data_IF_734516782456
#
_entry.id   IF_734516782456
#
_cell.length_a   1.000
_cell.length_b   1.000
_cell.length_c   1.000
_cell.angle_alpha   90.00
_cell.angle_beta   90.00
_cell.angle_gamma   90.00
#
_symmetry.space_group_name_H-M   'P 1'
#
loop_
_entity.id
_entity.type
_entity.pdbx_description
1 polymer ?
#
# COMPACT_ATOMS: atom_id res chain seq x y z
N UNK A 1 -43.93 -5.01 40.79
CA UNK A 1 -43.21 -4.18 39.52
C UNK A 1 -41.70 -3.88 39.94
N UNK A 2 -40.89 -4.86 38.60
CA UNK A 2 -39.67 -4.49 38.77
C UNK A 2 -39.52 -3.61 37.68
N UNK A 3 -39.04 -2.79 37.64
CA UNK A 3 -38.68 -1.83 36.04
C UNK A 3 -37.41 -2.45 36.04
N UNK A 4 -37.87 -2.97 34.40
CA UNK A 4 -36.43 -4.17 33.84
C UNK A 4 -35.49 -2.29 32.75
N UNK A 5 -34.36 -2.62 33.80
CA UNK A 5 -33.14 -1.84 33.12
C UNK A 5 -32.77 -2.08 31.61
N UNK A 6 -33.42 -1.24 31.07
CA UNK A 6 -32.59 -1.06 29.63
C UNK A 6 -31.51 -1.20 29.76
N UNK A 7 -30.45 -1.92 29.11
CA UNK A 7 -29.42 -2.07 29.62
C UNK A 7 -29.11 -1.17 28.19
N UNK A 8 -28.13 -0.50 28.10
CA UNK A 8 -27.54 0.69 26.60
C UNK A 8 -26.64 -0.01 26.57
N UNK A 9 -26.58 -0.89 25.26
CA UNK A 9 -25.46 -1.75 24.58
C UNK A 9 -24.99 -0.31 23.93
N UNK A 10 -23.61 -0.35 24.72
CA UNK A 10 -22.35 0.48 24.17
C UNK A 10 -21.52 -0.16 22.67
N UNK A 11 -22.23 -0.16 21.49
CA UNK A 11 -21.97 -0.38 20.03
C UNK A 11 -20.42 -0.53 20.04
N UNK A 12 -19.86 0.76 20.58
CA UNK A 12 -18.42 0.50 20.55
C UNK A 12 -17.74 0.15 21.44
N UNK A 13 -17.79 -0.47 22.70
CA UNK A 13 -17.33 -1.59 23.31
C UNK A 13 -17.50 -2.50 22.78
N UNK A 14 -18.98 -2.66 23.16
CA UNK A 14 -18.83 -4.39 22.49
C UNK A 14 -17.73 -4.78 20.64
N UNK A 15 -18.16 -3.66 20.53
CA UNK A 15 -17.26 -3.53 18.87
C UNK A 15 -15.69 -4.16 18.92
N UNK A 16 -15.08 -3.36 19.80
CA UNK A 16 -13.98 -3.46 20.41
C UNK A 16 -13.93 -4.68 21.02
N UNK A 17 -14.27 -5.40 22.12
CA UNK A 17 -14.13 -6.67 22.31
C UNK A 17 -14.30 -8.02 21.79
N UNK A 18 -15.18 -7.71 20.80
CA UNK A 18 -15.08 -8.98 19.82
C UNK A 18 -13.84 -8.40 19.04
N UNK A 19 -13.67 -7.13 18.40
CA UNK A 19 -12.19 -7.06 17.65
C UNK A 19 -10.80 -7.84 18.20
N UNK A 20 -10.94 -7.56 19.37
CA UNK A 20 -9.84 -8.27 20.62
C UNK A 20 -9.72 -9.83 20.55
N UNK A 21 -11.06 -10.07 20.96
CA UNK A 21 -11.33 -11.32 20.87
C UNK A 21 -10.99 -12.41 19.35
N UNK A 22 -10.49 -11.69 18.71
CA UNK A 22 -10.72 -12.18 17.12
C UNK A 22 -8.89 -11.45 16.67
N UNK A 23 -8.12 -10.71 17.13
CA UNK A 23 -7.15 -10.52 16.61
C UNK A 23 -6.28 -11.47 16.30
N UNK A 24 -6.27 -12.85 16.54
CA UNK A 24 -5.57 -14.25 15.83
C UNK A 24 -5.87 -14.19 14.15
N UNK A 25 -7.03 -13.68 14.24
CA UNK A 25 -7.57 -13.47 12.16
C UNK A 25 -7.05 -12.33 11.68
N UNK A 26 -6.60 -11.13 12.28
CA UNK A 26 -6.23 -9.87 11.66
C UNK A 26 -5.04 -10.25 10.58
N UNK A 27 -5.50 -9.89 9.58
CA UNK A 27 -5.08 -9.88 8.22
C UNK A 27 -5.04 -11.47 7.55
N UNK A 28 -5.53 -12.36 8.11
CA UNK A 28 -6.07 -13.60 7.22
C UNK A 28 -6.79 -12.93 6.53
N UNK A 29 -6.69 -13.55 5.04
CA UNK A 29 -7.60 -13.51 4.11
C UNK A 29 -8.40 -14.71 3.85
N UNK A 30 -9.76 -14.59 4.45
CA UNK A 30 -10.87 -15.48 3.55
C UNK A 30 -12.00 -15.51 2.90
N UNK A 31 -11.91 -16.37 2.08
CA UNK A 31 -13.26 -16.12 0.89
C UNK A 31 -14.67 -16.41 1.90
N UNK A 32 -15.29 -15.71 0.94
CA UNK A 32 -16.85 -16.43 0.89
C UNK A 32 -17.64 -16.45 -0.49
N UNK A 33 -17.18 -17.36 -0.67
CA UNK A 33 -17.04 -17.30 -2.64
C UNK A 33 -16.20 -16.93 -3.32
N UNK A 34 -16.33 -15.72 -4.34
CA UNK A 34 -15.54 -15.09 -4.97
C UNK A 34 -14.65 -13.85 -4.40
N UNK A 35 -15.51 -13.74 -3.08
CA UNK A 35 -15.11 -12.50 -2.25
C UNK A 35 -14.39 -12.70 -0.96
N UNK A 36 -13.23 -11.84 -1.33
CA UNK A 36 -12.33 -11.76 0.10
C UNK A 36 -12.29 -10.48 1.00
N UNK A 37 -12.29 -11.10 2.10
CA UNK A 37 -12.80 -10.23 3.71
C UNK A 37 -11.44 -10.81 4.64
N UNK A 38 -11.17 -9.83 5.18
CA UNK A 38 -10.41 -9.86 6.17
C UNK A 38 -10.63 -9.13 7.45
N UNK A 39 -10.14 -9.27 8.83
CA UNK A 39 -10.24 -8.92 9.95
C UNK A 39 -9.06 -7.66 9.80
N UNK A 40 -9.62 -6.42 9.28
CA UNK A 40 -7.84 -5.42 9.07
C UNK A 40 -7.16 -4.98 10.38
N UNK A 41 -6.16 -4.94 10.43
CA UNK A 41 -5.45 -3.67 11.07
C UNK A 41 -5.92 -2.47 11.38
N UNK A 42 -5.78 -2.29 12.43
CA UNK A 42 -6.01 -0.46 12.85
C UNK A 42 -5.34 0.33 12.07
N UNK A 43 -5.99 1.60 11.79
CA UNK A 43 -5.70 2.58 10.46
C UNK A 43 -4.83 1.62 9.11
N UNK A 44 -5.63 0.29 8.31
CA UNK A 44 -5.58 -0.19 7.19
C UNK A 44 -6.44 -0.09 6.69
N UNK A 45 -6.48 -0.26 5.30
CA UNK A 45 -7.72 -0.93 4.38
C UNK A 45 -7.18 -1.40 3.28
N UNK A 46 -7.72 -1.99 2.22
CA UNK A 46 -7.95 -2.82 1.44
C UNK A 46 -7.89 -2.23 -0.17
N UNK A 47 -6.86 -2.35 -1.10
CA UNK A 47 -6.99 -2.11 -2.44
C UNK A 47 -6.62 -3.32 -3.41
N UNK A 48 -7.14 -2.95 -4.66
CA UNK A 48 -6.94 -3.52 -5.44
C UNK A 48 -5.29 -3.27 -6.27
N UNK A 49 -4.56 -4.45 -5.80
CA UNK A 49 -2.62 -3.89 -6.58
C UNK A 49 -3.32 -4.51 -8.12
N UNK A 50 -2.56 -3.66 -8.85
CA UNK A 50 -1.98 -4.16 -10.54
C UNK A 50 -0.58 -4.87 -10.97
N UNK A 51 0.11 -4.16 -9.97
CA UNK A 51 1.78 -3.96 -10.11
C UNK A 51 2.34 -4.50 -8.82
N UNK A 52 3.34 -4.93 -8.53
CA UNK A 52 4.49 -5.26 -7.73
C UNK A 52 5.60 -4.93 -8.15
N UNK A 53 6.34 -4.31 -7.70
CA UNK A 53 7.58 -3.69 -7.71
C UNK A 53 8.35 -4.52 -6.11
N UNK A 54 9.28 -5.08 -6.81
CA UNK A 54 10.23 -6.18 -5.68
C UNK A 54 11.44 -4.91 -5.37
N UNK A 55 12.03 -4.83 -4.54
CA UNK A 55 13.32 -3.80 -4.46
C UNK A 55 14.50 -5.20 -3.38
N UNK A 56 15.23 -4.13 -3.08
CA UNK A 56 16.22 -4.87 -1.77
C UNK A 56 16.13 -3.98 -0.56
N UNK A 57 16.71 -4.24 0.12
CA UNK A 57 16.82 -3.49 1.73
C UNK A 57 17.58 -2.28 1.18
N UNK A 58 18.22 -1.84 0.17
CA UNK A 58 18.86 -0.94 -0.01
C UNK A 58 18.16 0.15 -0.82
N UNK A 59 16.94 -0.03 -1.21
CA UNK A 59 16.20 0.61 -2.40
C UNK A 59 16.60 0.51 -3.74
N UNK A 60 17.11 -0.78 -3.89
CA UNK A 60 17.79 -0.81 -5.55
C UNK A 60 16.78 -1.60 -6.17
N UNK A 61 16.24 -1.30 -7.22
CA UNK A 61 15.07 -2.31 -8.22
C UNK A 61 15.32 -3.28 -8.57
N UNK A 62 14.72 -4.56 -8.11
CA UNK A 62 15.07 -5.73 -8.27
C UNK A 62 13.84 -6.64 -9.52
N UNK A 63 13.03 -6.08 -9.79
CA UNK A 63 12.03 -6.67 -10.47
C UNK A 63 10.39 -5.91 -10.42
N UNK A 64 10.14 -5.60 -11.42
CA UNK A 64 8.58 -5.31 -11.71
C UNK A 64 7.87 -6.35 -12.13
N UNK A 65 6.08 -6.72 -11.98
CA UNK A 65 5.60 -7.84 -12.78
C UNK A 65 4.16 -7.18 -12.11
N UNK A 66 2.56 -7.67 -13.47
CA UNK A 66 1.66 -7.48 -12.96
C UNK A 66 1.23 -8.69 -12.09
N UNK A 67 0.69 -8.20 -11.02
CA UNK A 67 -0.22 -9.24 -9.93
C UNK A 67 -0.89 -10.21 -10.89
N UNK A 68 -0.96 -11.25 -10.20
CA UNK A 68 -1.95 -12.41 -11.05
C UNK A 68 -3.62 -12.10 -10.21
N UNK A 69 -4.57 -12.22 -11.16
CA UNK A 69 -5.81 -11.54 -10.87
C UNK A 69 -6.45 -12.43 -9.49
N UNK A 70 -5.83 -13.15 -9.21
CA UNK A 70 -5.92 -14.28 -8.16
C UNK A 70 -5.36 -13.69 -6.58
N UNK A 71 -4.64 -12.48 -6.88
CA UNK A 71 -3.31 -12.51 -5.68
C UNK A 71 -3.61 -10.60 -5.28
N UNK A 72 -4.62 -10.32 -6.12
CA UNK A 72 -5.00 -8.71 -6.84
C UNK A 72 -5.27 -7.97 -4.71
N UNK A 73 -5.85 -8.52 -4.11
CA UNK A 73 -6.45 -8.08 -2.85
C UNK A 73 -5.11 -7.83 -2.05
N UNK A 74 -4.74 -6.60 -1.31
CA UNK A 74 -3.79 -6.04 -0.78
C UNK A 74 -4.14 -5.53 0.31
N UNK A 75 -3.56 -5.36 1.81
CA UNK A 75 -4.06 -4.70 2.70
C UNK A 75 -2.62 -3.46 2.83
N UNK A 76 -3.53 -2.03 2.63
CA UNK A 76 -2.92 -1.13 2.83
C UNK A 76 -2.91 -0.06 4.20
N UNK A 77 -1.80 0.85 4.62
CA UNK A 77 -1.75 1.79 5.51
C UNK A 77 -2.88 2.83 5.09
N UNK A 78 -3.20 3.39 6.03
CA UNK A 78 -4.30 4.77 5.34
C UNK A 78 -4.31 5.51 6.77
N UNK A 79 -4.47 6.65 6.36
CA UNK A 79 -4.62 7.82 7.21
C UNK A 79 -6.22 8.12 7.45
N UNK A 80 -6.86 9.00 7.77
CA UNK A 80 -8.19 8.81 7.93
C UNK A 80 -8.90 9.50 6.52
N UNK A 81 -8.04 10.58 6.28
CA UNK A 81 -8.05 11.26 4.69
C UNK A 81 -8.03 10.40 3.85
N UNK A 82 -6.93 9.38 3.72
CA UNK A 82 -6.58 8.65 2.78
C UNK A 82 -7.74 7.33 2.55
N UNK A 83 -8.50 6.99 3.60
CA UNK A 83 -8.83 6.47 3.39
C UNK A 83 -10.46 6.19 3.34
N UNK A 84 -10.95 8.08 3.51
CA UNK A 84 -12.11 8.41 2.80
C UNK A 84 -12.00 8.90 1.53
N UNK A 85 -10.91 8.50 0.75
CA UNK A 85 -10.68 9.38 -0.46
C UNK A 85 -11.58 9.42 -1.59
N UNK A 86 -12.43 9.89 -2.08
CA UNK A 86 -13.62 9.81 -3.30
C UNK A 86 -12.63 10.92 -3.98
N UNK A 87 -12.12 12.38 -3.78
CA UNK A 87 -11.55 13.18 -4.50
C UNK A 87 -10.50 13.55 -3.74
N UNK A 88 -9.53 14.61 -4.42
CA UNK A 88 -8.55 15.18 -4.23
C UNK A 88 -7.33 14.96 -4.44
N UNK A 89 -6.04 14.94 -3.74
CA UNK A 89 -4.82 14.92 -3.82
C UNK A 89 -4.51 14.27 -2.76
N UNK A 90 -5.19 13.31 -1.67
CA UNK A 90 -4.52 12.62 -0.67
C UNK A 90 -4.21 10.94 -0.84
N UNK A 91 -3.07 11.47 -0.43
CA UNK A 91 -2.38 9.64 -0.76
C UNK A 91 -2.31 8.84 -0.15
N UNK A 92 -2.30 7.47 -0.07
CA UNK A 92 -2.06 6.57 1.10
C UNK A 92 -0.66 6.13 0.88
N UNK A 93 -0.49 5.96 2.70
CA UNK A 93 0.80 5.54 3.43
C UNK A 93 1.61 4.41 1.97
N UNK A 94 2.83 4.37 1.90
CA UNK A 94 3.57 2.99 1.57
C UNK A 94 3.18 2.44 0.45
N UNK A 95 1.38 2.14 -0.53
CA UNK A 95 1.20 1.93 -1.44
C UNK A 95 0.00 2.90 -2.26
N UNK A 96 -0.09 2.82 -3.31
CA UNK A 96 -0.80 3.80 -4.30
C UNK A 96 -1.04 3.81 -5.64
N UNK A 97 -1.86 4.46 -6.82
CA UNK A 97 -1.50 4.37 -7.91
C UNK A 97 -0.33 5.11 -8.33
N UNK A 98 0.54 4.76 -9.41
CA UNK A 98 1.84 5.48 -10.50
C UNK A 98 1.77 6.73 -10.33
N UNK A 99 0.46 7.71 -10.69
CA UNK A 99 0.50 8.69 -10.28
C UNK A 99 1.10 9.35 -8.93
N UNK A 100 1.20 8.93 -7.52
CA UNK A 100 1.68 9.38 -6.53
C UNK A 100 3.12 8.64 -6.17
N UNK A 101 3.24 7.33 -6.55
CA UNK A 101 4.52 6.85 -6.62
C UNK A 101 5.58 7.23 -7.35
N UNK A 102 4.97 7.45 -8.35
CA UNK A 102 6.41 7.92 -9.56
C UNK A 102 6.51 9.16 -9.74
N UNK A 103 8.27 9.40 -9.07
CA UNK A 103 8.70 10.98 -9.78
C UNK A 103 8.78 11.31 -10.65
N UNK A 104 8.65 9.86 -11.70
CA UNK A 104 9.29 10.61 -13.14
C UNK A 104 8.09 10.59 -14.28
N UNK A 105 6.81 10.37 -13.32
CA UNK A 105 5.79 10.18 -14.16
C UNK A 105 4.96 11.22 -15.20
N UNK A 106 5.60 12.52 -14.92
CA UNK A 106 5.02 13.65 -15.57
C UNK A 106 6.04 13.53 -16.78
N UNK A 107 7.05 12.98 -17.43
CA UNK A 107 8.03 12.25 -18.19
C UNK A 107 7.05 11.64 -19.44
N UNK A 108 5.78 10.64 -18.79
CA UNK A 108 5.66 9.91 -19.32
C UNK A 108 4.07 10.35 -19.35
N UNK A 109 3.19 10.86 -18.85
CA UNK A 109 2.22 11.09 -18.71
C UNK A 109 1.97 12.97 -18.47
N UNK A 110 0.85 13.75 -18.91
CA UNK A 110 0.32 14.54 -18.86
C UNK A 110 0.12 15.39 -17.43
N UNK A 111 1.09 15.60 -16.50
CA UNK A 111 0.47 15.33 -15.06
C UNK A 111 1.58 16.75 -14.39
N UNK A 112 1.32 17.09 -13.35
CA UNK A 112 1.87 17.96 -12.99
C UNK A 112 2.97 17.78 -11.53
N UNK A 113 2.98 16.44 -11.14
CA UNK A 113 3.69 15.93 -10.44
C UNK A 113 3.15 16.08 -9.07
N UNK A 114 2.38 16.67 -8.76
CA UNK A 114 2.10 17.35 -7.59
C UNK A 114 1.42 16.44 -6.39
N UNK A 115 0.90 15.14 -6.75
CA UNK A 115 0.85 13.81 -5.97
C UNK A 115 2.03 13.13 -6.00
N UNK A 116 3.03 13.38 -6.84
CA UNK A 116 4.17 12.46 -6.01
C UNK A 116 5.12 13.35 -4.90
N UNK A 117 4.95 15.02 -5.03
CA UNK A 117 5.12 15.67 -3.87
C UNK A 117 4.91 15.35 -2.18
N UNK A 118 3.52 15.55 -2.38
CA UNK A 118 2.47 14.88 -1.69
C UNK A 118 2.77 13.68 -0.76
N UNK A 119 2.98 12.26 -1.73
CA UNK A 119 3.03 11.71 -1.12
C UNK A 119 4.40 11.40 -0.27
N UNK A 120 5.60 11.89 -0.84
CA UNK A 120 7.31 11.67 -0.51
C UNK A 120 7.04 12.46 0.87
N UNK A 121 6.31 13.93 0.85
CA UNK A 121 6.25 14.54 2.30
C UNK A 121 5.70 13.50 2.98
N UNK A 122 4.64 13.06 3.11
CA UNK A 122 3.72 12.02 3.85
C UNK A 122 4.77 10.87 4.37
N UNK A 123 5.63 10.20 3.67
CA UNK A 123 6.40 9.08 3.53
C UNK A 123 7.50 9.31 4.49
N UNK A 124 7.71 10.48 4.09
CA UNK A 124 9.46 11.03 4.50
C UNK A 124 9.06 11.86 6.25
N UNK A 125 7.78 11.62 6.75
CA UNK A 125 7.68 11.85 7.79
C UNK A 125 7.25 10.61 8.95
N UNK A 126 6.98 9.31 8.12
CA UNK A 126 6.77 8.35 8.85
C UNK A 126 8.37 7.59 8.60
N UNK A 127 9.08 7.63 7.51
CA UNK A 127 11.06 7.30 7.59
C UNK A 127 11.26 8.22 8.62
N UNK A 128 11.07 9.53 8.88
CA UNK A 128 11.99 10.26 10.08
C UNK A 128 12.09 9.73 11.05
N UNK A 129 10.38 9.40 11.73
CA UNK A 129 10.10 9.19 12.98
C UNK A 129 10.91 7.55 13.63
N UNK A 130 10.23 7.21 14.86
CA UNK A 130 11.03 6.44 16.11
C UNK A 130 10.77 5.08 15.10
N UNK A 131 9.16 5.37 14.91
CA UNK A 131 8.42 4.03 14.42
C UNK A 131 8.87 3.59 12.70
N UNK A 132 9.96 4.02 12.42
CA UNK A 132 10.39 3.94 10.70
C UNK A 132 10.56 1.97 11.18
N UNK A 133 10.17 1.25 10.14
CA UNK A 133 10.18 -0.06 9.71
C UNK A 133 11.29 0.09 8.56
N UNK A 134 12.08 -0.84 8.74
CA UNK A 134 13.39 -0.95 7.32
C UNK A 134 13.07 -1.02 6.04
N UNK A 135 11.59 -1.57 5.70
CA UNK A 135 10.93 -1.31 4.58
C UNK A 135 10.34 0.00 4.40
N UNK A 136 9.80 0.87 4.90
CA UNK A 136 9.75 2.10 4.39
C UNK A 136 10.90 2.93 3.99
N UNK A 137 11.88 2.44 4.79
CA UNK A 137 13.21 3.52 4.50
C UNK A 137 13.85 2.73 3.03
N UNK A 138 13.23 1.57 2.73
CA UNK A 138 13.85 1.04 1.43
C UNK A 138 12.73 2.02 0.33
N UNK A 139 11.88 1.53 0.67
CA UNK A 139 10.81 2.02 -0.50
C UNK A 139 11.26 3.80 -0.45
N UNK A 140 11.24 4.83 0.52
CA UNK A 140 11.77 6.15 0.76
C UNK A 140 12.92 6.12 -0.57
N UNK A 141 14.32 5.38 -0.03
CA UNK A 141 15.31 4.96 -0.65
C UNK A 141 15.33 5.00 -2.19
N UNK A 142 14.59 3.99 -2.96
CA UNK A 142 13.86 3.54 -4.40
C UNK A 142 13.01 4.82 -4.87
N UNK A 143 12.26 5.26 -4.37
CA UNK A 143 11.37 6.03 -4.54
C UNK A 143 12.00 7.94 -4.84
N UNK A 144 13.04 7.80 -4.07
CA UNK A 144 13.61 9.50 -4.88
C UNK A 144 14.44 9.41 -5.55
N UNK A 145 14.95 8.20 -6.40
CA UNK A 145 15.50 7.87 -7.48
C UNK A 145 14.55 8.67 -8.65
N UNK A 146 13.14 8.51 -8.48
CA UNK A 146 12.37 9.34 -9.89
C UNK A 146 12.39 7.99 -10.42
N UNK A 147 11.98 6.80 -10.71
CA UNK A 147 12.90 5.52 -11.83
C UNK A 147 11.43 5.24 -11.76
N UNK A 148 10.65 4.84 -11.40
CA UNK A 148 9.36 3.86 -11.40
C UNK A 148 8.99 3.81 -12.40
N UNK A 149 8.62 4.77 -12.99
CA UNK A 149 8.25 4.59 -14.39
C UNK A 149 8.82 3.71 -15.43
N UNK A 150 10.08 4.22 -15.15
CA UNK A 150 11.00 3.63 -16.53
C UNK A 150 11.99 2.22 -15.89
N UNK A 151 11.80 2.24 -14.83
CA UNK A 151 11.94 0.63 -14.31
C UNK A 151 11.08 -0.32 -14.66
N UNK A 152 9.76 0.16 -14.69
CA UNK A 152 8.38 -1.01 -14.80
C UNK A 152 8.39 -0.63 -16.79
N UNK A 153 8.74 0.44 -17.19
CA UNK A 153 8.88 0.36 -18.54
C UNK A 153 10.12 -0.53 -19.50
N UNK A 154 10.70 -0.08 -18.70
CA UNK A 154 12.59 -1.49 -19.05
C UNK A 154 11.89 -2.81 -19.00
N UNK A 155 11.37 -2.89 -17.65
CA UNK A 155 10.90 -4.75 -17.32
C UNK A 155 9.36 -5.28 -18.53
N UNK A 156 8.90 -4.13 -19.37
CA UNK A 156 7.79 -4.56 -20.06
C UNK A 156 6.32 -4.45 -19.20
N UNK A 157 6.01 -4.30 -18.21
CA UNK A 157 5.01 -4.12 -17.37
C UNK A 157 4.00 -3.03 -17.94
N UNK A 158 4.67 -1.79 -18.01
CA UNK A 158 4.07 -0.87 -18.76
C UNK A 158 4.62 -1.22 -20.13
N UNK A 159 3.35 -0.13 -21.10
CA UNK A 159 3.74 0.30 -22.78
C UNK A 159 3.99 1.52 -22.62
N UNK A 160 5.02 2.01 -23.56
CA UNK A 160 5.10 3.27 -23.96
C UNK A 160 4.68 3.25 -25.11
N UNK A 161 4.74 4.47 -26.48
CA UNK A 161 4.60 4.99 -27.45
C UNK A 161 5.60 5.10 -28.51
N UNK A 162 6.05 5.13 -29.54
CA UNK A 162 7.47 5.32 -30.46
C UNK A 162 7.90 6.39 -30.09
N UNK A 163 7.02 7.34 -29.48
CA UNK A 163 7.26 9.07 -28.85
C UNK A 163 8.07 9.01 -27.76
N UNK A 164 7.99 8.36 -27.10
CA UNK A 164 8.15 7.66 -25.18
C UNK A 164 6.98 8.04 -24.16
N UNK A 165 5.95 8.37 -24.79
CA UNK A 165 4.71 8.95 -23.97
C UNK A 165 4.31 7.09 -23.78
N UNK A 166 3.49 7.15 -22.51
CA UNK A 166 2.97 6.09 -22.10
C UNK A 166 1.84 5.82 -23.03
N UNK A 167 1.63 4.52 -23.09
CA UNK A 167 0.67 4.55 -24.43
C UNK A 167 -0.55 4.06 -23.64
N UNK A 168 -1.63 5.17 -24.28
CA UNK A 168 -2.75 5.35 -23.94
C UNK A 168 -4.10 4.21 -24.41
N UNK A 169 -4.83 3.92 -23.65
CA UNK A 169 -5.88 2.94 -23.81
C UNK A 169 -5.32 1.52 -23.05
N UNK A 170 -3.86 0.79 -23.21
CA UNK A 170 -3.34 0.30 -22.60
C UNK A 170 -3.71 0.06 -20.81
N UNK A 171 -4.29 -1.22 -20.87
CA UNK A 171 -5.09 -1.48 -19.79
C UNK A 171 -4.28 -2.73 -19.01
N UNK A 172 -3.99 -3.05 -17.25
CA UNK A 172 -3.83 -4.20 -16.59
C UNK A 172 -5.07 -4.37 -15.80
N UNK A 173 -5.27 -5.61 -16.02
CA UNK A 173 -6.46 -5.97 -15.11
C UNK A 173 -7.83 -5.00 -15.69
N UNK A 174 -8.52 -4.41 -16.69
CA UNK A 174 -8.82 -3.19 -16.94
C UNK A 174 -8.91 -1.75 -16.00
N UNK A 175 -8.06 -2.00 -15.95
CA UNK A 175 -7.24 -0.64 -15.18
C UNK A 175 -6.55 -0.09 -16.17
N UNK A 176 -6.96 1.33 -16.55
CA UNK A 176 -5.90 1.84 -17.51
C UNK A 176 -4.31 2.06 -16.68
N UNK A 177 -3.48 1.64 -17.49
CA UNK A 177 -1.96 1.33 -17.00
C UNK A 177 -1.52 2.64 -16.01
N UNK A 178 -2.08 3.75 -16.41
CA UNK A 178 -1.50 5.05 -15.96
C UNK A 178 -1.86 5.09 -14.58
N UNK A 179 -3.59 4.26 -14.29
CA UNK A 179 -3.91 5.01 -12.96
C UNK A 179 -3.28 3.42 -11.86
N UNK A 180 -2.79 2.26 -12.52
CA UNK A 180 -2.12 1.02 -12.29
C UNK A 180 -1.93 1.21 -10.32
N UNK A 181 -2.88 0.78 -9.54
CA UNK A 181 -2.17 0.32 -7.75
C UNK A 181 -1.02 0.08 -7.80
N UNK A 182 -0.21 0.30 -7.17
CA UNK A 182 1.32 -0.15 -6.67
C UNK A 182 1.56 -1.33 -5.99
N UNK A 183 2.28 -2.31 -5.20
CA UNK A 183 2.37 -2.72 -4.03
C UNK A 183 3.84 -3.28 -3.88
N UNK A 184 4.33 -3.38 -3.16
CA UNK A 184 6.22 -3.11 -2.69
C UNK A 184 6.43 -4.88 -2.20
N UNK A 185 7.23 -5.52 -2.50
CA UNK A 185 7.98 -6.45 -2.40
C UNK A 185 9.45 -5.86 -1.45
N UNK A 186 9.73 -6.23 -0.32
CA UNK A 186 11.52 -5.77 0.15
C UNK A 186 12.20 -6.95 0.25
N UNK A 187 12.78 -7.43 -0.15
CA UNK A 187 13.41 -8.77 -0.54
C UNK A 187 15.12 -7.85 0.68
N UNK A 188 15.05 -8.61 1.89
CA UNK A 188 16.49 -9.07 3.18
C UNK A 188 17.61 -9.90 1.73
N UNK A 189 18.57 -9.04 1.46
CA UNK A 189 19.56 -9.88 0.64
C UNK A 189 20.52 -10.67 1.70
N UNK A 190 20.95 -9.67 3.17
CA UNK A 190 21.74 -10.28 3.94
C UNK A 190 21.29 -11.08 5.07
N UNK A 191 20.05 -12.05 5.37
CA UNK A 191 19.64 -12.96 6.42
C UNK A 191 18.64 -13.62 5.65
N UNK A 192 18.98 -14.76 4.73
CA UNK A 192 18.13 -15.28 4.27
C UNK A 192 17.38 -16.69 4.86
N UNK A 193 18.27 -16.48 5.82
CA UNK A 193 17.41 -17.75 7.32
C UNK A 193 16.15 -16.82 8.15
N UNK A 194 15.95 -15.57 8.21
CA UNK A 194 15.13 -15.55 8.78
C UNK A 194 13.14 -15.12 8.14
N UNK A 195 12.54 -16.04 9.05
CA UNK A 195 11.42 -16.27 8.54
C UNK A 195 10.73 -14.44 8.29
N UNK A 196 11.10 -13.77 7.86
CA UNK A 196 10.74 -12.46 7.01
C UNK A 196 10.04 -12.42 5.85
N UNK A 197 8.75 -11.39 6.54
CA UNK A 197 7.65 -11.52 4.90
C UNK A 197 7.93 -10.45 4.65
N UNK A 198 8.69 -10.82 3.08
CA UNK A 198 8.58 -10.12 2.66
C UNK A 198 7.90 -8.81 1.37
N UNK A 199 6.85 -9.45 1.41
CA UNK A 199 5.62 -8.77 0.93
C UNK A 199 5.07 -7.66 2.10
N UNK A 200 4.99 -6.42 1.80
CA UNK A 200 4.28 -5.59 2.71
C UNK A 200 3.11 -5.69 3.24
N UNK A 201 2.17 -6.50 2.46
CA UNK A 201 0.88 -6.31 2.92
C UNK A 201 0.17 -7.26 3.81
N UNK A 202 1.51 -8.18 4.37
CA UNK A 202 1.69 -9.57 4.59
C UNK A 202 1.98 -9.01 6.39
N UNK A 203 3.16 -7.74 6.09
CA UNK A 203 4.15 -8.03 6.89
C UNK A 203 3.54 -7.38 8.45
N UNK A 204 2.90 -8.15 9.43
CA UNK A 204 2.73 -7.54 11.00
C UNK A 204 3.42 -6.83 11.90
N UNK A 205 5.09 -6.68 11.53
CA UNK A 205 5.71 -5.91 11.68
C UNK A 205 5.39 -4.73 11.66
N UNK A 206 5.68 -4.59 10.21
CA UNK A 206 5.19 -3.31 9.81
C UNK A 206 3.85 -2.63 9.91
N UNK A 207 3.11 -3.51 10.19
CA UNK A 207 1.34 -2.91 10.56
C UNK A 207 1.78 -2.60 11.52
N UNK A 208 2.00 -3.15 12.69
CA UNK A 208 2.29 -2.87 13.90
C UNK A 208 2.49 -0.95 14.48
N UNK A 209 4.22 -1.08 13.16
CA UNK A 209 5.00 0.12 13.74
C UNK A 209 4.22 1.22 12.69
N UNK A 210 3.62 0.85 11.77
CA UNK A 210 2.22 2.00 11.38
C UNK A 210 1.23 2.93 12.48
N UNK A 211 0.77 1.84 13.02
CA UNK A 211 -0.35 1.87 14.31
C UNK A 211 0.69 2.26 15.45
N UNK A 212 1.53 2.21 15.53
CA UNK A 212 2.59 2.81 16.65
C UNK A 212 2.64 4.70 16.22
N UNK A 213 3.18 4.91 14.89
CA UNK A 213 3.26 5.62 14.22
C UNK A 213 1.95 6.57 14.17
N UNK A 214 0.63 5.78 13.46
CA UNK A 214 -0.25 6.72 13.87
C UNK A 214 -1.04 7.68 15.12
N UNK A 215 -0.89 6.48 16.15
CA UNK A 215 -1.19 6.89 17.42
C UNK A 215 -0.39 7.77 18.34
N UNK A 216 0.99 8.52 17.55
CA UNK A 216 1.80 9.23 18.03
C UNK A 216 1.77 10.59 17.21
N UNK A 217 0.86 10.75 16.43
CA UNK A 217 0.25 11.99 15.82
C UNK A 217 -1.32 12.63 16.31
#
# INVERSE_FOLDING_TARGET
MKKGGERYVNWGREALDLYEKNLNKVGKIEYRGEFPYTLLPTFHSTATAQITVTIDEEGNFLHGEQVPANDKFTIIPVTEKSGSRTSGKEAHPLCDNLRYLAGDYPLYVADDGSCFEIYMEQLKKWYESEFCHDKVRAIYYYLQKKSLMHDLIEQKVLKQNEDGTLAEKETIQGIDQSKAFVRFIVRSLSNPLTETVDECWRDKTLWEKYQQYQRSM
#
